data_IF_526026176892
#
_entry.id   IF_526026176892
#
_cell.length_a   1.000
_cell.length_b   1.000
_cell.length_c   1.000
_cell.angle_alpha   90.00
_cell.angle_beta   90.00
_cell.angle_gamma   90.00
#
_symmetry.space_group_name_H-M   'P 1'
#
loop_
_entity.id
_entity.type
_entity.pdbx_description
1 polymer ?
#
# COMPACT_ATOMS: atom_id res chain seq x y z
N UNK A 1 -7.87 -16.27 -8.18
CA UNK A 1 -7.00 -15.25 -8.81
C UNK A 1 -6.40 -14.02 -8.76
N UNK A 2 -7.20 -12.85 -8.92
CA UNK A 2 -7.29 -11.77 -8.60
C UNK A 2 -6.64 -11.40 -6.99
N UNK A 3 -7.45 -11.64 -5.88
CA UNK A 3 -6.87 -11.59 -4.67
C UNK A 3 -5.35 -11.83 -4.65
N UNK A 4 -4.91 -13.23 -5.11
CA UNK A 4 -3.70 -13.56 -4.70
C UNK A 4 -2.88 -12.66 -5.51
N UNK A 5 -3.24 -12.52 -6.41
CA UNK A 5 -2.14 -11.54 -7.56
C UNK A 5 -1.78 -10.30 -6.49
N UNK A 6 -3.19 -9.52 -6.37
CA UNK A 6 -3.12 -8.61 -5.95
C UNK A 6 -2.03 -8.32 -4.47
N UNK A 7 -2.55 -9.36 -3.18
CA UNK A 7 -1.54 -9.41 -2.61
C UNK A 7 -0.37 -9.60 -2.77
N UNK A 8 -0.23 -10.61 -3.39
CA UNK A 8 1.48 -10.92 -3.67
C UNK A 8 2.19 -9.62 -4.56
N UNK A 9 1.99 -9.26 -5.32
CA UNK A 9 2.50 -7.88 -5.96
C UNK A 9 2.36 -6.64 -4.84
N UNK A 10 1.26 -6.32 -3.93
CA UNK A 10 1.86 -5.75 -2.80
C UNK A 10 2.34 -6.33 -2.07
N UNK A 11 2.93 -7.60 -1.64
CA UNK A 11 3.57 -8.35 -0.78
C UNK A 11 5.21 -7.84 -1.80
N UNK A 12 5.32 -7.97 -2.87
CA UNK A 12 6.90 -7.78 -3.08
C UNK A 12 6.95 -6.09 -3.62
N UNK A 13 6.17 -5.61 -3.18
CA UNK A 13 6.44 -3.77 -3.27
C UNK A 13 7.31 -3.29 -2.06
N UNK A 14 6.54 -3.82 -1.15
CA UNK A 14 7.11 -3.49 0.21
C UNK A 14 8.94 -4.54 0.19
N UNK A 15 9.00 -5.85 -0.29
CA UNK A 15 9.54 -6.54 -0.21
C UNK A 15 11.05 -5.46 -1.05
N UNK A 16 10.67 -5.42 -2.35
CA UNK A 16 11.44 -4.54 -3.12
C UNK A 16 11.81 -3.03 -2.61
N UNK A 17 10.76 -2.71 -2.14
CA UNK A 17 10.93 -1.08 -2.00
C UNK A 17 11.23 -0.69 -0.40
N UNK A 18 11.57 -2.20 0.30
CA UNK A 18 12.39 -1.60 1.41
C UNK A 18 13.74 -2.51 1.78
N UNK A 19 13.66 -3.13 0.77
CA UNK A 19 15.16 -3.63 0.10
C UNK A 19 15.80 -5.28 0.97
N UNK A 20 14.24 -5.68 1.39
CA UNK A 20 13.74 -7.20 2.10
C UNK A 20 14.31 -8.37 1.15
N UNK A 21 15.45 -8.63 1.47
CA UNK A 21 15.95 -9.72 0.81
C UNK A 21 15.15 -11.22 0.50
N UNK A 22 14.64 -11.93 -0.21
CA UNK A 22 14.09 -12.87 -0.46
C UNK A 22 15.03 -14.20 -0.21
N UNK A 23 14.54 -14.97 0.80
CA UNK A 23 15.33 -16.24 1.29
C UNK A 23 14.92 -17.07 0.25
N UNK A 24 15.87 -18.08 0.00
CA UNK A 24 15.40 -19.25 -0.48
C UNK A 24 14.69 -20.18 0.32
N UNK A 25 14.29 -20.52 1.32
CA UNK A 25 13.45 -20.77 2.25
C UNK A 25 12.12 -19.91 2.38
N UNK A 26 11.74 -18.97 1.78
CA UNK A 26 10.43 -18.00 1.73
C UNK A 26 10.22 -17.31 3.48
N UNK A 27 11.56 -16.60 3.86
CA UNK A 27 11.59 -15.38 4.70
C UNK A 27 10.99 -16.16 5.97
N UNK A 28 12.00 -16.99 6.15
CA UNK A 28 11.20 -17.31 8.23
C UNK A 28 11.83 -16.36 8.91
N UNK A 29 11.21 -15.67 9.25
CA UNK A 29 11.36 -14.20 10.61
C UNK A 29 11.54 -15.35 11.56
N UNK A 30 12.77 -15.48 12.15
CA UNK A 30 13.07 -15.95 12.99
C UNK A 30 13.09 -17.54 13.97
N UNK A 31 12.65 -18.15 13.34
CA UNK A 31 12.17 -19.55 13.27
C UNK A 31 13.64 -20.54 13.19
N UNK A 32 15.00 -20.22 13.20
CA UNK A 32 15.63 -21.10 13.61
C UNK A 32 16.67 -20.37 15.14
N UNK A 33 15.97 -21.62 15.73
CA UNK A 33 16.71 -22.23 17.23
C UNK A 33 18.30 -22.05 16.83
N UNK A 34 19.44 -21.97 17.42
CA UNK A 34 20.46 -21.79 17.66
C UNK A 34 20.63 -23.64 17.42
N UNK A 35 20.80 -24.07 16.14
CA UNK A 35 21.60 -25.41 15.85
C UNK A 35 20.75 -25.90 14.68
N UNK A 36 20.02 -25.25 13.67
CA UNK A 36 20.00 -24.85 12.36
C UNK A 36 18.49 -26.18 11.74
N UNK A 37 18.13 -26.50 13.18
CA UNK A 37 17.01 -27.55 12.75
C UNK A 37 15.43 -27.10 12.56
N UNK A 38 14.67 -27.07 11.74
CA UNK A 38 13.55 -26.83 11.71
C UNK A 38 12.44 -26.97 12.72
N UNK A 39 11.40 -26.35 13.57
CA UNK A 39 10.99 -26.63 14.42
C UNK A 39 9.63 -27.48 13.91
N UNK A 40 9.61 -29.10 14.15
CA UNK A 40 8.59 -29.66 14.02
C UNK A 40 7.26 -29.61 15.29
N UNK A 41 5.91 -29.41 14.65
CA UNK A 41 4.69 -29.15 15.78
C UNK A 41 4.47 -29.39 16.79
N UNK A 42 5.55 -30.75 17.67
CA UNK A 42 5.30 -31.36 18.76
C UNK A 42 5.78 -30.96 20.04
N UNK A 43 5.95 -29.56 20.57
CA UNK A 43 6.19 -29.30 21.80
C UNK A 43 5.38 -27.87 22.18
N UNK A 44 3.82 -27.95 22.42
CA UNK A 44 3.38 -27.24 23.09
C UNK A 44 2.96 -27.43 24.63
N UNK A 45 4.18 -27.66 25.50
CA UNK A 45 4.07 -27.84 27.16
C UNK A 45 5.22 -27.38 27.88
N UNK A 46 6.32 -26.35 27.50
CA UNK A 46 6.98 -25.95 28.51
C UNK A 46 7.07 -24.36 27.90
N UNK A 47 6.96 -23.67 29.87
CA UNK A 47 7.22 -22.18 29.32
C UNK A 47 8.14 -21.92 28.46
N UNK A 48 7.64 -21.16 27.77
CA UNK A 48 9.03 -20.41 26.78
C UNK A 48 9.56 -19.37 27.42
N UNK A 49 10.91 -19.71 26.98
CA UNK A 49 11.79 -18.84 27.76
C UNK A 49 12.15 -17.38 26.55
N UNK A 50 11.74 -16.08 27.61
CA UNK A 50 11.47 -15.46 26.47
C UNK A 50 12.76 -15.04 25.08
N UNK A 51 11.94 -14.93 24.36
CA UNK A 51 12.47 -15.29 22.82
C UNK A 51 13.68 -13.98 23.08
N UNK A 52 14.50 -14.81 22.76
CA UNK A 52 15.79 -13.75 22.18
C UNK A 52 15.68 -13.02 20.96
N UNK A 53 15.85 -11.82 21.31
CA UNK A 53 15.61 -10.64 20.23
C UNK A 53 16.78 -10.88 18.90
N UNK A 54 16.20 -11.73 18.60
CA UNK A 54 17.35 -11.99 17.16
C UNK A 54 17.14 -10.44 16.13
N UNK A 55 17.59 -10.03 16.37
CA UNK A 55 17.73 -8.21 15.32
C UNK A 55 18.62 -8.80 14.02
N UNK A 56 17.77 -9.25 12.57
CA UNK A 56 18.35 -9.47 11.58
C UNK A 56 18.59 -8.36 11.09
N UNK A 57 19.51 -8.20 10.61
CA UNK A 57 20.83 -6.67 10.18
C UNK A 57 21.00 -7.46 8.69
N UNK A 58 19.94 -6.47 7.69
CA UNK A 58 19.83 -6.60 6.06
C UNK A 58 20.95 -5.65 5.87
N UNK A 59 21.90 -5.56 6.44
CA UNK A 59 22.74 -4.13 6.01
C UNK A 59 24.07 -4.59 5.34
N UNK A 60 24.21 -5.73 4.81
CA UNK A 60 24.85 -6.38 3.18
C UNK A 60 25.07 -5.61 2.24
N UNK A 61 26.18 -5.10 2.32
CA UNK A 61 26.24 -3.59 1.20
C UNK A 61 26.61 -4.39 -0.12
N UNK A 62 25.96 -3.96 -0.81
CA UNK A 62 26.18 -4.63 -2.52
C UNK A 62 27.48 -4.77 -2.79
N UNK A 63 27.77 -5.91 -3.50
CA UNK A 63 29.25 -6.71 -3.79
C UNK A 63 29.97 -5.72 -4.61
N UNK A 64 31.28 -5.21 -4.48
CA UNK A 64 31.41 -4.12 -5.57
C UNK A 64 31.85 -4.67 -6.60
N UNK A 65 31.38 -5.96 -6.93
CA UNK A 65 31.12 -6.43 -8.22
C UNK A 65 30.04 -5.71 -9.55
N UNK A 66 28.77 -5.30 -8.01
CA UNK A 66 27.38 -5.39 -9.01
C UNK A 66 27.42 -3.73 -8.62
N UNK A 67 28.25 -3.46 -7.51
CA UNK A 67 28.08 -1.69 -7.30
C UNK A 67 27.48 -0.85 -8.67
N UNK A 68 28.37 -0.80 -9.58
CA UNK A 68 28.57 -0.29 -10.94
C UNK A 68 27.80 -0.59 -11.99
N UNK A 69 27.10 -1.78 -11.68
CA UNK A 69 26.38 -1.99 -13.08
C UNK A 69 24.94 -1.66 -13.17
N UNK A 70 24.65 -1.19 -14.47
CA UNK A 70 23.25 -0.71 -14.92
C UNK A 70 21.98 -1.63 -14.90
N UNK A 71 21.04 -1.81 -13.93
CA UNK A 71 19.94 -2.00 -14.45
C UNK A 71 19.85 -2.77 -15.71
N UNK A 72 19.51 -3.90 -16.09
CA UNK A 72 19.02 -4.23 -18.12
C UNK A 72 17.53 -4.51 -18.01
N UNK A 73 17.03 -4.44 -16.86
CA UNK A 73 15.50 -4.46 -16.20
C UNK A 73 14.75 -3.48 -16.02
N UNK A 74 14.87 -2.69 -14.88
CA UNK A 74 14.75 -1.11 -14.62
C UNK A 74 15.01 -0.27 -15.70
N UNK A 75 14.01 0.57 -15.62
CA UNK A 75 14.05 1.67 -16.73
C UNK A 75 14.78 2.60 -15.73
N UNK A 76 16.14 2.87 -16.42
CA UNK A 76 17.03 4.31 -15.43
C UNK A 76 17.31 5.44 -16.60
N UNK A 77 17.65 6.84 -15.45
CA UNK A 77 18.09 8.41 -16.32
C UNK A 77 19.05 7.76 -16.84
N UNK A 78 19.00 8.58 -18.48
CA UNK A 78 20.10 9.18 -19.04
C UNK A 78 20.72 10.15 -18.32
N UNK A 79 21.99 10.09 -18.61
CA UNK A 79 22.85 11.42 -18.02
C UNK A 79 22.80 12.39 -19.16
N UNK A 80 22.59 13.60 -19.06
CA UNK A 80 22.25 15.03 -19.91
C UNK A 80 23.25 15.25 -20.78
N UNK A 81 24.37 15.13 -20.36
CA UNK A 81 25.96 15.56 -20.01
C UNK A 81 26.59 14.67 -21.32
N UNK A 82 26.61 13.40 -20.89
CA UNK A 82 27.12 11.97 -21.53
C UNK A 82 26.12 11.13 -22.14
N UNK A 83 25.09 11.45 -22.34
CA UNK A 83 24.10 10.58 -22.85
C UNK A 83 23.77 9.12 -22.37
N UNK A 84 24.94 8.67 -21.47
CA UNK A 84 25.39 7.16 -21.07
C UNK A 84 23.89 7.27 -19.95
N UNK A 85 22.97 5.59 -19.73
CA UNK A 85 22.64 5.20 -18.95
C UNK A 85 23.30 5.29 -17.29
N UNK A 86 22.19 6.23 -16.27
CA UNK A 86 23.04 6.06 -15.12
C UNK A 86 22.26 4.90 -14.20
N UNK A 87 22.42 4.82 -12.98
CA UNK A 87 22.19 3.85 -12.27
C UNK A 87 20.56 4.12 -11.28
N UNK A 88 20.48 5.39 -11.62
CA UNK A 88 19.30 5.87 -11.40
C UNK A 88 17.89 5.45 -11.68
N UNK A 89 17.03 4.16 -10.87
CA UNK A 89 15.93 4.07 -11.79
C UNK A 89 14.83 5.16 -12.53
N UNK A 90 14.11 5.30 -13.14
CA UNK A 90 12.90 6.35 -13.62
C UNK A 90 11.49 5.56 -13.56
N UNK A 91 10.20 6.19 -13.48
CA UNK A 91 9.23 6.18 -13.54
C UNK A 91 8.32 6.65 -14.59
N UNK A 92 7.95 5.88 -15.52
CA UNK A 92 7.37 6.85 -16.56
C UNK A 92 5.80 6.17 -16.71
N UNK A 93 5.36 6.76 -15.52
CA UNK A 93 3.99 7.02 -15.89
C UNK A 93 3.39 7.89 -16.27
N UNK A 94 2.33 8.44 -17.22
CA UNK A 94 1.89 9.26 -17.63
C UNK A 94 1.18 10.83 -16.27
N UNK A 95 1.43 11.59 -16.41
CA UNK A 95 1.11 12.98 -15.61
C UNK A 95 -0.55 12.51 -15.31
N UNK A 96 -0.64 13.00 -14.04
CA UNK A 96 -2.01 12.66 -13.59
C UNK A 96 -3.09 13.41 -14.50
N UNK A 97 -4.17 13.02 -14.36
CA UNK A 97 -5.39 13.72 -14.65
C UNK A 97 -6.02 15.13 -14.05
N UNK A 98 -6.29 16.09 -15.14
CA UNK A 98 -6.47 17.09 -14.58
C UNK A 98 -8.40 17.01 -13.64
N UNK A 99 -8.15 18.23 -12.97
CA UNK A 99 -9.54 17.91 -12.03
C UNK A 99 -10.89 17.63 -12.57
N UNK A 100 -10.94 18.39 -13.99
CA UNK A 100 -11.98 17.90 -14.38
C UNK A 100 -12.50 16.60 -14.93
N UNK A 101 -10.86 16.07 -15.67
CA UNK A 101 -11.27 14.69 -16.24
C UNK A 101 -10.84 13.60 -14.96
N UNK A 102 -10.95 13.86 -13.67
CA UNK A 102 -10.88 12.92 -11.94
C UNK A 102 -12.14 13.37 -12.26
N UNK A 103 -12.93 14.25 -11.97
CA UNK A 103 -14.61 14.53 -11.51
C UNK A 103 -15.52 13.53 -12.87
N UNK A 104 -15.02 13.60 -13.83
CA UNK A 104 -15.57 13.26 -15.17
C UNK A 104 -15.35 11.51 -14.83
N UNK A 105 -14.46 11.17 -14.58
CA UNK A 105 -13.86 9.31 -14.13
C UNK A 105 -14.29 8.98 -13.01
N UNK A 106 -14.62 9.39 -11.63
CA UNK A 106 -15.58 9.41 -10.53
C UNK A 106 -17.18 9.45 -11.18
N UNK A 107 -17.72 10.20 -11.65
CA UNK A 107 -19.04 9.70 -12.33
C UNK A 107 -19.39 8.56 -13.13
N UNK A 108 -18.20 8.35 -14.04
CA UNK A 108 -17.85 7.46 -14.84
C UNK A 108 -18.04 6.06 -13.95
N UNK A 109 -17.09 6.33 -12.66
CA UNK A 109 -17.26 4.81 -11.64
C UNK A 109 -18.29 4.90 -11.08
N UNK A 110 -19.14 6.03 -10.58
CA UNK A 110 -20.66 5.84 -10.22
C UNK A 110 -21.22 4.76 -10.72
N UNK A 111 -21.43 5.03 -12.28
CA UNK A 111 -22.32 4.07 -13.13
C UNK A 111 -21.93 2.50 -13.65
N UNK A 112 -20.70 2.43 -13.31
CA UNK A 112 -19.94 0.87 -13.23
C UNK A 112 -20.65 -0.25 -13.10
N UNK A 113 -20.89 -1.26 -13.61
CA UNK A 113 -21.55 -2.90 -13.41
C UNK A 113 -20.12 -3.94 -12.94
N UNK A 114 -20.28 -3.68 -11.41
CA UNK A 114 -19.12 -4.96 -11.23
C UNK A 114 -19.09 -5.84 -12.39
N UNK A 115 -17.55 -6.30 -12.55
CA UNK A 115 -17.35 -7.61 -13.55
C UNK A 115 -17.36 -9.47 -12.38
N UNK A 116 -17.06 -8.84 -11.09
CA UNK A 116 -17.22 -9.67 -10.13
C UNK A 116 -18.03 -9.97 -9.40
N UNK A 117 -18.95 -10.98 -9.27
CA UNK A 117 -19.84 -11.02 -8.24
C UNK A 117 -19.75 -10.74 -6.65
N UNK A 118 -20.66 -10.10 -6.54
CA UNK A 118 -21.34 -9.22 -5.19
C UNK A 118 -22.08 -10.31 -4.23
N UNK A 119 -21.75 -10.68 -2.98
CA UNK A 119 -22.75 -10.80 -1.64
C UNK A 119 -23.71 -9.92 -1.96
N UNK A 120 -24.67 -10.78 -1.52
CA UNK A 120 -26.63 -10.11 -1.03
C UNK A 120 -26.10 -9.47 0.13
N UNK A 121 -27.10 -8.91 0.71
CA UNK A 121 -27.82 -8.24 2.15
C UNK A 121 -27.50 -9.62 3.00
N UNK A 122 -28.50 -10.64 2.80
CA UNK A 122 -28.08 -11.67 4.03
C UNK A 122 -26.81 -12.35 4.38
N UNK A 123 -25.41 -12.85 3.04
CA UNK A 123 -24.69 -12.58 3.55
C UNK A 123 -23.51 -11.87 4.04
N UNK A 124 -24.29 -10.55 3.81
CA UNK A 124 -23.60 -9.47 5.18
C UNK A 124 -23.44 -9.44 6.52
N UNK A 125 -25.23 -9.57 6.25
CA UNK A 125 -25.69 -9.42 8.01
C UNK A 125 -24.87 -10.92 8.58
N UNK A 126 -24.43 -11.46 8.47
CA UNK A 126 -23.87 -12.67 9.21
C UNK A 126 -22.58 -13.14 9.04
N UNK A 127 -22.18 -12.11 8.30
CA UNK A 127 -20.60 -11.28 8.14
C UNK A 127 -20.12 -10.38 8.92
N UNK A 128 -20.57 -9.39 9.23
CA UNK A 128 -20.22 -8.14 9.07
C UNK A 128 -20.55 -8.22 11.23
N UNK A 129 -19.21 -7.89 12.30
CA UNK A 129 -19.94 -7.49 13.61
C UNK A 129 -21.13 -7.06 14.14
N UNK A 130 -21.53 -7.63 15.19
CA UNK A 130 -22.72 -6.70 15.60
C UNK A 130 -22.89 -5.28 15.74
N UNK A 131 -23.22 -4.38 15.59
CA UNK A 131 -22.92 -3.15 15.84
C UNK A 131 -22.34 -2.25 14.58
N UNK A 132 -22.39 -3.11 13.59
CA UNK A 132 -21.74 -2.07 12.31
C UNK A 132 -22.97 -0.99 11.84
N UNK A 133 -22.26 0.22 11.78
CA UNK A 133 -22.98 1.60 11.56
C UNK A 133 -23.14 1.90 10.78
N UNK A 134 -22.88 1.89 9.46
CA UNK A 134 -22.68 2.28 7.98
C UNK A 134 -23.92 1.85 7.64
N UNK A 135 -24.34 2.88 7.31
CA UNK A 135 -25.59 3.51 6.51
C UNK A 135 -25.90 2.55 5.15
N UNK A 136 -24.75 2.76 4.44
CA UNK A 136 -24.21 2.09 3.41
C UNK A 136 -23.20 0.65 3.19
N UNK A 137 -23.55 -0.47 2.95
CA UNK A 137 -22.27 -1.41 3.15
C UNK A 137 -21.69 -1.26 1.92
N UNK A 138 -20.32 -1.08 1.56
CA UNK A 138 -19.09 -0.66 0.90
C UNK A 138 -19.35 -1.45 -0.20
N UNK A 139 -19.29 -1.70 -1.28
CA UNK A 139 -19.10 -3.29 -2.37
C UNK A 139 -17.45 -3.72 -2.45
N UNK A 140 -16.32 -3.00 -1.86
CA UNK A 140 -15.47 -4.00 -1.56
C UNK A 140 -15.60 -4.76 -0.33
N UNK A 141 -16.67 -4.38 0.76
CA UNK A 141 -16.96 -5.23 1.68
C UNK A 141 -17.85 -6.70 0.56
N UNK A 142 -18.85 -6.19 -0.29
CA UNK A 142 -19.59 -7.52 -0.54
C UNK A 142 -19.25 -8.23 -1.56
N UNK A 143 -17.75 -7.56 -2.12
CA UNK A 143 -17.05 -8.38 -3.00
C UNK A 143 -16.12 -9.49 -2.49
N UNK A 144 -15.54 -9.13 -0.86
CA UNK A 144 -14.62 -9.41 -0.26
C UNK A 144 -15.71 -11.26 0.32
N UNK A 145 -16.32 -11.02 0.65
CA UNK A 145 -17.64 -11.49 1.28
C UNK A 145 -18.21 -12.84 0.43
N UNK A 146 -18.16 -12.59 -0.93
CA UNK A 146 -17.92 -13.64 -1.50
C UNK A 146 -16.88 -14.72 -1.69
N UNK A 147 -15.64 -14.62 -0.95
CA UNK A 147 -14.47 -15.53 -0.44
C UNK A 147 -14.66 -15.89 0.99
N UNK A 148 -15.60 -16.87 0.91
CA UNK A 148 -15.88 -17.10 2.67
C UNK A 148 -14.84 -17.59 4.21
N UNK A 149 -13.72 -18.06 3.50
CA UNK A 149 -12.93 -18.46 4.35
C UNK A 149 -11.70 -17.38 4.48
N UNK A 150 -11.95 -15.97 3.39
CA UNK A 150 -10.81 -14.63 4.05
C UNK A 150 -11.65 -13.62 4.14
N UNK A 151 -12.81 -13.97 4.28
CA UNK A 151 -13.51 -12.45 3.83
C UNK A 151 -13.23 -11.40 4.76
N UNK A 152 -14.26 -12.60 6.87
CA UNK A 152 -13.90 -11.44 7.83
C UNK A 152 -12.51 -11.39 7.85
N UNK A 153 -11.21 -12.07 7.66
CA UNK A 153 -10.00 -11.66 8.41
C UNK A 153 -9.78 -10.73 6.89
N UNK A 154 -9.87 -10.90 6.21
CA UNK A 154 -9.56 -9.33 4.98
C UNK A 154 -10.11 -8.37 5.10
N UNK A 155 -11.77 -8.23 5.41
CA UNK A 155 -12.32 -6.83 5.93
C UNK A 155 -12.35 -6.25 7.19
N UNK A 156 -11.64 -7.21 8.15
CA UNK A 156 -11.10 -6.95 9.21
C UNK A 156 -10.15 -6.06 9.41
N UNK A 157 -8.72 -6.77 8.64
CA UNK A 157 -7.77 -6.04 8.49
C UNK A 157 -7.68 -4.91 7.43
N UNK A 158 -8.71 -4.88 6.22
CA UNK A 158 -9.07 -3.30 5.79
C UNK A 158 -8.90 -2.16 7.09
N UNK A 159 -10.48 -2.64 7.35
CA UNK A 159 -11.20 -1.73 8.23
C UNK A 159 -10.29 -1.18 9.48
N UNK A 160 -8.92 -2.05 10.12
CA UNK A 160 -7.91 -1.99 11.07
C UNK A 160 -6.78 -1.31 10.84
N UNK A 161 -6.71 -0.84 9.68
CA UNK A 161 -5.82 -0.21 8.97
C UNK A 161 -5.95 1.04 8.62
N UNK A 162 -7.47 1.15 8.45
CA UNK A 162 -8.04 2.43 8.38
C UNK A 162 -8.24 3.54 9.41
N UNK A 163 -8.98 2.63 10.95
CA UNK A 163 -9.14 2.88 11.92
C UNK A 163 -8.10 3.01 13.28
N UNK A 164 -7.19 2.31 13.01
CA UNK A 164 -6.05 1.91 14.28
C UNK A 164 -4.62 2.73 14.09
N UNK A 165 -3.76 2.62 14.81
CA UNK A 165 -2.56 2.84 14.59
C UNK A 165 -1.84 4.41 14.52
N UNK A 166 -0.81 4.97 15.00
CA UNK A 166 -0.70 6.12 15.15
C UNK A 166 -0.62 7.37 13.80
N UNK A 167 -0.71 6.79 12.57
CA UNK A 167 -1.01 7.92 11.94
C UNK A 167 -2.36 8.08 12.00
N UNK A 168 -2.67 9.65 11.88
CA UNK A 168 -4.31 9.95 12.04
C UNK A 168 -4.86 9.81 10.89
N UNK A 169 -5.89 9.63 11.16
CA UNK A 169 -7.02 9.57 10.13
C UNK A 169 -7.31 10.53 8.89
N UNK A 170 -6.82 11.22 9.53
CA UNK A 170 -6.84 12.43 7.87
C UNK A 170 -5.35 12.35 6.70
N UNK A 171 -4.33 11.60 7.78
CA UNK A 171 -3.04 11.76 7.15
C UNK A 171 -3.38 9.89 6.29
N UNK A 172 -3.69 9.51 7.03
CA UNK A 172 -4.22 8.01 6.01
C UNK A 172 -5.39 8.28 4.85
N UNK A 173 -6.09 9.48 5.16
CA UNK A 173 -6.95 9.32 3.69
C UNK A 173 -6.14 10.24 2.94
N UNK A 174 -5.13 11.39 3.19
CA UNK A 174 -4.42 12.11 2.26
C UNK A 174 -3.52 10.89 1.29
N UNK A 175 -3.16 9.85 2.39
CA UNK A 175 -2.43 9.09 1.53
C UNK A 175 -2.94 8.22 0.53
N UNK A 176 -4.07 7.47 1.19
CA UNK A 176 -4.86 6.85 0.12
C UNK A 176 -5.52 7.35 -1.20
N UNK A 177 -5.64 9.23 -0.98
CA UNK A 177 -6.04 9.50 -2.00
C UNK A 177 -4.64 9.69 -3.10
N UNK A 178 -2.83 9.76 -3.13
CA UNK A 178 -2.21 9.73 -3.35
C UNK A 178 -1.88 8.40 -4.32
N UNK A 179 -1.97 7.52 -3.31
CA UNK A 179 -2.20 6.15 -4.12
C UNK A 179 -2.93 5.61 -5.01
N UNK A 180 -4.47 6.21 -4.46
CA UNK A 180 -5.04 5.73 -5.64
C UNK A 180 -5.57 6.74 -6.79
N UNK A 181 -4.60 7.93 -7.19
CA UNK A 181 -4.57 8.68 -8.01
C UNK A 181 -3.33 7.94 -8.55
N UNK A 182 -2.28 7.67 -7.90
CA UNK A 182 -1.02 7.09 -9.10
C UNK A 182 -1.98 6.16 -9.40
N UNK A 183 -2.90 5.27 -8.99
CA UNK A 183 -3.00 3.81 -9.54
C UNK A 183 -4.01 4.10 -10.36
N UNK A 184 -5.11 5.11 -10.45
CA UNK A 184 -6.05 5.36 -11.16
C UNK A 184 -6.88 4.66 -10.73
N UNK A 185 -6.98 3.74 -9.64
CA UNK A 185 -8.05 3.00 -8.98
C UNK A 185 -9.58 4.23 -8.77
N UNK A 186 -10.52 4.33 -9.44
CA UNK A 186 -11.38 5.33 -9.32
C UNK A 186 -12.59 4.79 -8.62
N UNK A 187 -12.61 3.43 -8.07
CA UNK A 187 -13.31 3.39 -7.08
C UNK A 187 -12.78 3.79 -5.42
N UNK A 188 -11.36 3.71 -5.23
CA UNK A 188 -10.97 3.84 -4.44
C UNK A 188 -10.65 5.70 -4.23
N UNK A 189 -10.09 6.16 -5.97
CA UNK A 189 -10.26 7.70 -5.24
C UNK A 189 -11.51 7.97 -4.83
N UNK A 190 -12.58 7.79 -5.43
CA UNK A 190 -14.11 8.31 -4.92
C UNK A 190 -13.96 8.25 -3.14
N UNK A 191 -13.89 6.74 -2.77
CA UNK A 191 -14.11 6.11 -1.28
C UNK A 191 -12.76 7.30 -0.40
N UNK A 192 -11.50 7.96 -1.08
CA UNK A 192 -10.53 8.80 -0.38
C UNK A 192 -11.50 9.90 -0.59
N UNK A 193 -12.22 10.30 -1.30
CA UNK A 193 -12.75 11.50 -1.75
C UNK A 193 -13.63 11.67 -0.48
N UNK A 194 -14.30 10.98 -0.34
CA UNK A 194 -15.45 11.02 0.30
C UNK A 194 -15.14 10.99 1.88
N UNK A 195 -13.99 10.36 2.08
CA UNK A 195 -13.25 10.19 3.41
C UNK A 195 -12.84 11.27 4.07
N UNK A 196 -12.12 12.30 3.18
CA UNK A 196 -11.30 13.32 3.07
C UNK A 196 -12.46 14.60 3.37
N UNK A 197 -13.47 14.76 2.23
CA UNK A 197 -14.42 15.55 2.66
C UNK A 197 -15.23 15.33 4.24
N UNK A 198 -15.51 13.85 4.89
CA UNK A 198 -16.20 13.78 5.83
C UNK A 198 -15.37 14.10 6.71
N UNK A 199 -13.66 14.44 6.57
CA UNK A 199 -13.00 15.15 7.84
C UNK A 199 -12.75 16.56 7.34
N UNK A 200 -13.51 17.26 6.98
CA UNK A 200 -13.47 18.82 6.99
C UNK A 200 -12.27 19.20 5.36
N UNK A 201 -11.95 18.24 4.89
CA UNK A 201 -11.01 19.06 3.60
C UNK A 201 -11.73 19.33 2.72
N UNK A 202 -11.58 20.42 2.44
CA UNK A 202 -12.36 20.98 0.89
C UNK A 202 -11.82 20.13 -0.43
N UNK A 203 -12.72 20.50 -1.58
CA UNK A 203 -12.38 20.07 -3.22
C UNK A 203 -10.94 20.25 -2.92
N UNK A 204 -10.64 21.60 -2.97
CA UNK A 204 -9.32 22.45 -3.53
C UNK A 204 -8.01 21.86 -2.47
N UNK A 205 -8.29 21.55 -0.93
CA UNK A 205 -7.33 21.24 -0.38
C UNK A 205 -7.19 19.22 -1.14
N UNK A 206 -8.43 18.94 -1.46
CA UNK A 206 -8.33 17.30 -2.11
C UNK A 206 -7.32 17.21 -3.01
N UNK A 207 -7.53 18.16 -4.10
CA UNK A 207 -6.97 18.09 -5.11
C UNK A 207 -5.92 18.85 -5.28
N UNK A 208 -5.19 19.43 -4.32
CA UNK A 208 -3.68 20.10 -4.05
C UNK A 208 -3.02 18.68 -3.64
N UNK A 209 -3.43 17.73 -3.11
CA UNK A 209 -2.64 16.28 -3.05
C UNK A 209 -1.51 15.88 -4.06
N UNK A 210 -2.70 16.28 -5.46
CA UNK A 210 -2.02 15.87 -6.70
C UNK A 210 -0.81 16.69 -6.81
N UNK A 211 -0.30 17.94 -6.69
CA UNK A 211 0.30 19.03 -7.22
C UNK A 211 1.62 19.10 -6.41
N UNK A 212 2.60 20.50 -6.90
CA UNK A 212 3.50 20.61 -5.67
C UNK A 212 3.28 20.70 -4.45
N UNK A 213 3.99 19.99 -3.06
CA UNK A 213 3.78 19.97 -1.75
C UNK A 213 4.36 20.87 -1.23
N UNK A 214 4.64 22.35 -1.76
CA UNK A 214 5.21 23.04 -0.94
C UNK A 214 4.86 23.71 0.66
N UNK A 215 3.08 23.58 0.43
CA UNK A 215 2.54 23.98 1.39
C UNK A 215 2.23 23.03 2.48
N UNK A 216 2.33 21.89 2.14
CA UNK A 216 2.55 21.28 3.34
C UNK A 216 3.75 21.23 4.46
N UNK A 217 3.77 20.51 5.85
CA UNK A 217 4.64 20.34 6.57
C UNK A 217 5.76 19.03 5.78
N UNK A 218 7.10 19.94 6.34
CA UNK A 218 8.24 18.32 6.00
C UNK A 218 7.72 16.92 6.25
N UNK A 219 7.18 16.78 7.14
CA UNK A 219 6.41 15.57 8.11
C UNK A 219 5.99 15.01 6.37
N UNK A 220 4.61 16.04 6.31
CA UNK A 220 3.70 15.28 5.51
C UNK A 220 4.39 15.35 3.70
N UNK A 221 5.22 16.31 3.60
CA UNK A 221 5.68 15.77 2.25
C UNK A 221 6.60 14.67 2.10
N UNK A 222 7.10 14.35 3.26
CA UNK A 222 8.18 12.58 3.23
C UNK A 222 7.10 11.97 3.27
N UNK A 223 6.08 11.87 4.19
CA UNK A 223 5.35 10.92 4.25
C UNK A 223 4.74 10.58 2.57
N UNK A 224 4.13 11.70 2.38
CA UNK A 224 3.87 11.40 0.75
C UNK A 224 4.61 11.14 -0.30
N UNK A 225 5.83 11.65 -0.20
CA UNK A 225 6.89 11.01 -1.05
C UNK A 225 7.13 9.62 -1.26
N UNK A 226 7.21 8.90 0.02
CA UNK A 226 7.12 7.87 0.37
C UNK A 226 5.81 6.66 -0.48
N UNK A 227 5.03 7.24 0.20
CA UNK A 227 3.08 6.65 -0.42
C UNK A 227 3.45 7.24 -2.09
N UNK A 228 3.62 7.93 -2.85
CA UNK A 228 3.90 8.14 -3.97
C UNK A 228 4.36 7.22 -4.91
N UNK A 229 5.81 7.10 -4.15
CA UNK A 229 7.36 6.32 -4.72
C UNK A 229 6.53 4.77 -4.74
N UNK A 230 6.61 4.37 -3.63
CA UNK A 230 5.85 3.36 -3.18
C UNK A 230 4.50 2.93 -4.35
N UNK A 231 3.21 3.46 -4.79
CA UNK A 231 2.29 3.48 -5.42
C UNK A 231 2.84 3.22 -6.97
N UNK A 232 3.38 4.25 -7.42
CA UNK A 232 3.76 4.27 -8.97
C UNK A 232 4.71 3.12 -9.01
N UNK A 233 6.16 3.18 -8.92
CA UNK A 233 6.79 2.14 -8.78
C UNK A 233 7.83 1.86 -7.57
N UNK A 234 7.84 1.03 -6.75
CA UNK A 234 8.86 0.82 -5.90
C UNK A 234 10.18 0.80 -6.31
N UNK A 235 10.69 0.71 -6.82
CA UNK A 235 12.54 0.97 -7.39
C UNK A 235 12.50 2.18 -7.73
N UNK A 236 12.32 3.65 -7.51
CA UNK A 236 12.50 4.30 -7.73
C UNK A 236 12.64 5.22 -6.06
N UNK A 237 11.88 4.50 -4.96
CA UNK A 237 12.24 4.68 -3.80
C UNK A 237 13.65 4.13 -3.14
N UNK A 238 14.36 5.30 -2.47
CA UNK A 238 15.70 5.47 -2.46
C UNK A 238 16.51 5.29 -0.42
N UNK A 239 17.12 4.94 -0.16
CA UNK A 239 17.39 5.07 1.18
C UNK A 239 16.96 6.41 1.52
N UNK A 240 17.70 7.35 0.94
CA UNK A 240 17.27 8.66 1.13
C UNK A 240 16.48 9.06 1.41
N UNK A 241 15.04 9.01 0.82
CA UNK A 241 13.61 9.14 0.68
C UNK A 241 13.35 8.56 2.10
N UNK A 242 13.72 7.39 2.63
CA UNK A 242 13.43 7.03 3.39
C UNK A 242 14.00 7.14 5.07
N UNK A 243 15.42 7.87 4.47
CA UNK A 243 16.31 8.19 6.24
C UNK A 243 15.73 10.07 5.97
N UNK A 244 15.06 10.67 5.17
CA UNK A 244 14.77 11.81 5.41
C UNK A 244 13.03 11.82 5.75
N UNK A 245 12.77 10.46 5.49
CA UNK A 245 11.18 10.67 6.24
C UNK A 245 11.23 10.34 7.96
N UNK A 246 12.40 9.38 7.76
CA UNK A 246 12.11 8.71 9.22
C UNK A 246 12.71 9.75 10.13
N UNK A 247 14.22 10.95 9.30
CA UNK A 247 13.71 12.14 10.42
C UNK A 247 12.75 12.88 10.61
N UNK A 248 11.98 13.25 9.94
CA UNK A 248 10.98 13.72 9.38
C UNK A 248 9.61 13.97 10.82
N UNK A 249 9.16 12.21 10.11
CA UNK A 249 8.25 11.48 11.07
C UNK A 249 8.08 11.10 11.87
N UNK A 250 9.52 9.93 12.18
CA UNK A 250 10.14 8.80 13.19
C UNK A 250 9.93 7.76 12.50
N UNK A 251 10.25 6.72 13.04
CA UNK A 251 10.28 5.44 12.51
C UNK A 251 8.86 4.79 12.37
N UNK A 252 8.45 4.87 13.50
CA UNK A 252 6.92 4.49 13.97
C UNK A 252 5.93 4.69 12.49
N UNK A 253 5.80 6.15 12.20
CA UNK A 253 5.09 6.68 11.45
C UNK A 253 5.36 6.11 9.84
N UNK A 254 6.62 6.09 9.15
CA UNK A 254 7.05 5.70 8.44
C UNK A 254 6.89 3.71 8.23
N UNK A 255 6.86 3.40 9.04
CA UNK A 255 6.84 2.01 8.84
C UNK A 255 5.39 1.66 8.86
N UNK A 256 4.58 2.21 8.97
CA UNK A 256 2.87 2.23 9.41
C UNK A 256 2.53 2.95 8.00
N UNK A 257 3.10 4.16 7.20
CA UNK A 257 2.77 4.61 5.97
C UNK A 257 3.03 3.56 4.70
N UNK A 258 4.58 2.74 5.25
CA UNK A 258 5.16 1.79 4.10
C UNK A 258 3.73 0.49 4.46
N UNK A 259 3.42 0.02 5.03
CA UNK A 259 2.57 -0.82 5.40
C UNK A 259 0.67 -0.39 5.11
N UNK A 260 0.64 0.62 5.19
CA UNK A 260 -0.78 1.05 4.97
C UNK A 260 -0.42 1.48 3.52
N UNK A 261 0.29 2.13 2.31
CA UNK A 261 1.10 1.88 1.32
C UNK A 261 0.65 0.80 0.62
N UNK A 262 1.12 -0.62 1.06
CA UNK A 262 0.99 -1.90 0.77
C UNK A 262 -0.46 -2.31 0.30
N UNK A 263 -1.19 -1.92 1.44
CA UNK A 263 -2.73 -2.34 1.67
C UNK A 263 -3.48 -1.80 0.53
N UNK A 264 -2.98 -0.30 0.81
CA UNK A 264 -4.03 0.22 -0.54
C UNK A 264 -3.83 0.00 -1.71
N UNK A 265 -2.35 -0.28 -2.21
CA UNK A 265 -1.93 -0.45 -3.47
C UNK A 265 -3.09 -2.10 -3.52
N UNK A 266 -2.91 -2.95 -2.95
CA UNK A 266 -3.69 -4.43 -3.24
C UNK A 266 -5.39 -3.61 -3.19
N UNK A 267 -5.67 -2.91 -2.38
CA UNK A 267 -6.86 -2.09 -2.13
C UNK A 267 -7.66 -2.06 -3.35
N UNK A 268 -6.64 -1.02 -3.95
CA UNK A 268 -6.69 -0.34 -5.48
C UNK A 268 -6.85 -1.43 -6.68
N UNK A 269 -6.04 -1.99 -6.70
CA UNK A 269 -5.96 -3.56 -7.44
C UNK A 269 -7.02 -4.43 -7.48
N UNK A 270 -7.74 -4.91 -6.48
CA UNK A 270 -9.36 -5.52 -6.49
C UNK A 270 -10.10 -4.70 -6.82
N UNK A 271 -10.41 -3.37 -6.35
CA UNK A 271 -11.45 -2.99 -6.63
C UNK A 271 -11.32 -2.15 -8.21
N UNK A 272 -10.67 -1.74 -8.51
CA UNK A 272 -10.69 -1.47 -9.75
C UNK A 272 -10.70 -2.48 -11.21
N UNK A 273 -9.95 -3.71 -10.48
CA UNK A 273 -10.18 -4.77 -11.68
C UNK A 273 -11.43 -5.60 -11.53
N UNK A 274 -12.09 -5.72 -10.31
CA UNK A 274 -13.49 -5.87 -10.19
C UNK A 274 -14.60 -4.67 -10.48
N UNK A 275 -14.10 -3.43 -11.26
CA UNK A 275 -14.86 -2.50 -11.80
C UNK A 275 -15.80 -2.27 -10.76
N UNK A 276 -15.61 -2.51 -9.67
CA UNK A 276 -16.60 -1.60 -8.35
C UNK A 276 -17.22 -0.29 -9.04
N UNK A 277 -18.64 -0.22 -8.48
CA UNK A 277 -18.92 1.30 -8.49
C UNK A 277 -19.22 2.03 -7.53
N UNK A 278 -18.62 3.39 -7.58
CA UNK A 278 -18.65 3.94 -6.43
C UNK A 278 -20.01 4.30 -6.07
N UNK A 279 -20.41 3.96 -4.33
CA UNK A 279 -22.09 4.10 -4.31
C UNK A 279 -22.28 5.92 -3.97
N UNK A 280 -23.67 6.05 -4.15
CA UNK A 280 -24.56 6.90 -4.14
C UNK A 280 -23.84 8.32 -2.69
#
# INVERSE_FOLDING_TARGET
MNLTMAGNNSNNRWKEGAGIPQSSGGGNFGNRRAGGEAATATAATEKAAPAVETKQTYLTPTSPKFQNLISKVAAVTMDPATGKPTRMTVANRPALESRGEVEKALDAARSRKPRLPLADEAVMKDMLPEGFSDAVIPQWMRLLATFPNSAKGRISSIRSAEERGDLTPLMKAQIAWVIARQDRAWYATGQALQRLKSLGQTDDQVYALDGDWSEFTPKERSLFTLARKLATTPVILTDADVAEAVKQAGPRDVVQTISYTTNRASFDRITESAGLRLEK
#
